data_IF_727672193606
#
_entry.id   IF_727672193606
#
_cell.length_a   1.000
_cell.length_b   1.000
_cell.length_c   1.000
_cell.angle_alpha   90.00
_cell.angle_beta   90.00
_cell.angle_gamma   90.00
#
_symmetry.space_group_name_H-M   'P 1'
#
loop_
_entity.id
_entity.type
_entity.pdbx_description
1 polymer ?
#
# COMPACT_ATOMS: atom_id res chain seq x y z
N UNK A 1 -0.04 -18.60 3.36
CA UNK A 1 -0.76 -17.96 4.41
C UNK A 1 -1.12 -16.82 3.05
N UNK A 2 -2.77 -16.32 3.40
CA UNK A 2 -2.92 -15.34 2.20
C UNK A 2 -2.72 -13.94 2.65
N UNK A 3 -2.77 -12.82 1.50
CA UNK A 3 -2.61 -11.55 2.11
C UNK A 3 -3.79 -11.15 2.78
N UNK A 4 -3.47 -10.05 3.45
CA UNK A 4 -4.60 -9.55 4.88
C UNK A 4 -5.36 -7.96 4.55
N UNK A 5 -5.92 -7.60 4.62
CA UNK A 5 -6.45 -6.12 4.81
C UNK A 5 -6.04 -6.03 5.72
N UNK A 6 -6.03 -4.41 5.11
CA UNK A 6 -5.39 -3.60 6.14
C UNK A 6 -6.40 -2.52 7.00
N UNK A 7 -6.28 -2.12 7.79
CA UNK A 7 -7.32 -1.13 8.67
C UNK A 7 -7.87 0.07 7.57
N UNK A 8 -9.10 0.42 8.04
CA UNK A 8 -10.31 1.40 7.23
C UNK A 8 -9.03 2.58 7.23
N UNK A 9 -9.02 3.33 5.61
CA UNK A 9 -7.80 4.74 5.88
C UNK A 9 -8.54 5.27 6.71
N UNK A 10 -7.38 6.11 7.37
CA UNK A 10 -7.40 7.57 8.18
C UNK A 10 -8.21 8.58 7.46
N UNK A 11 -9.01 9.27 7.75
CA UNK A 11 -9.67 10.60 6.76
C UNK A 11 -9.02 11.52 7.38
N UNK A 12 -8.28 12.24 6.77
CA UNK A 12 -7.26 13.59 6.87
C UNK A 12 -8.45 14.70 7.01
N UNK A 13 -8.23 15.64 8.14
CA UNK A 13 -9.25 16.56 8.42
C UNK A 13 -8.47 17.97 8.74
N UNK A 14 -9.29 19.29 8.88
CA UNK A 14 -8.38 20.58 8.90
C UNK A 14 -8.10 20.24 10.45
N UNK A 15 -8.92 19.57 11.48
CA UNK A 15 -8.62 20.02 12.88
C UNK A 15 -7.07 19.25 13.10
N UNK A 16 -7.15 18.48 12.13
CA UNK A 16 -5.49 17.53 12.50
C UNK A 16 -5.83 15.72 12.32
N UNK A 17 -4.63 14.84 12.42
CA UNK A 17 -5.17 13.69 12.82
C UNK A 17 -4.05 13.25 13.66
N UNK A 18 -4.61 12.69 14.85
CA UNK A 18 -3.30 12.52 16.01
C UNK A 18 -3.73 10.78 16.20
N UNK A 19 -2.38 10.57 16.36
CA UNK A 19 -1.90 8.81 16.32
C UNK A 19 -3.15 8.15 15.69
N UNK A 20 -2.75 7.92 14.34
CA UNK A 20 -3.39 6.97 13.24
C UNK A 20 -2.76 5.34 14.11
N UNK A 21 -3.45 4.71 13.26
CA UNK A 21 -3.23 3.26 13.64
C UNK A 21 -2.56 2.80 12.56
N UNK A 22 -1.24 2.37 12.98
CA UNK A 22 -0.10 1.62 11.86
C UNK A 22 -0.20 0.21 12.28
N UNK A 23 -0.26 -0.24 11.12
CA UNK A 23 -0.18 -1.73 11.10
C UNK A 23 1.25 -2.74 11.02
N UNK A 24 1.99 -3.76 11.44
CA UNK A 24 3.37 -4.24 11.02
C UNK A 24 2.67 -4.60 9.91
N UNK A 25 3.95 -4.49 9.11
CA UNK A 25 4.20 -5.43 7.55
C UNK A 25 4.18 -6.96 7.57
N UNK A 26 3.39 -8.08 7.42
CA UNK A 26 3.88 -9.07 6.65
C UNK A 26 4.04 -9.82 5.56
N UNK A 27 4.81 -11.02 6.10
CA UNK A 27 5.48 -11.97 4.66
C UNK A 27 4.63 -11.70 3.20
N UNK A 28 3.00 -11.82 3.92
CA UNK A 28 2.31 -12.23 2.83
C UNK A 28 1.70 -11.25 1.78
N UNK A 29 1.79 -10.06 2.59
CA UNK A 29 1.52 -8.55 2.25
C UNK A 29 0.06 -8.68 2.84
N UNK A 30 -0.05 -6.99 2.09
CA UNK A 30 -1.02 -6.17 2.60
C UNK A 30 -2.15 -5.47 1.50
N UNK A 31 -3.93 -5.66 1.21
CA UNK A 31 -4.35 -5.41 0.52
C UNK A 31 -5.29 -4.08 1.30
N UNK A 32 -5.87 -3.40 0.54
CA UNK A 32 -7.03 -2.13 0.98
C UNK A 32 -7.82 -2.10 -0.13
N UNK A 33 -8.62 -1.75 -0.23
CA UNK A 33 -10.07 -1.24 -0.55
C UNK A 33 -10.06 0.11 -1.15
N UNK A 34 -9.75 0.24 -2.58
CA UNK A 34 -9.07 1.57 -3.25
C UNK A 34 -10.37 2.41 -3.48
N UNK A 35 -10.45 3.24 -4.05
CA UNK A 35 -11.47 4.61 -4.49
C UNK A 35 -10.98 5.63 -5.45
N UNK A 36 -9.51 5.57 -4.80
CA UNK A 36 -8.68 6.60 -6.13
C UNK A 36 -8.40 7.88 -5.03
N UNK A 37 -8.58 8.15 -3.51
CA UNK A 37 -8.49 8.81 -2.61
C UNK A 37 -7.45 8.28 -1.55
N UNK A 38 -6.71 7.43 -1.73
CA UNK A 38 -6.55 6.68 -0.53
C UNK A 38 -4.31 6.62 -1.07
N UNK A 39 -3.68 6.74 0.07
CA UNK A 39 -2.55 6.71 -0.25
C UNK A 39 -2.03 5.94 1.15
N UNK A 40 -0.54 5.38 1.09
CA UNK A 40 -0.06 4.69 2.30
C UNK A 40 1.16 5.46 2.64
N UNK A 41 1.78 5.72 3.87
CA UNK A 41 2.67 6.11 4.63
C UNK A 41 3.26 4.54 5.45
N UNK A 42 4.93 4.59 5.14
CA UNK A 42 5.08 3.64 5.46
C UNK A 42 6.49 4.27 6.25
N UNK A 43 6.50 3.33 7.53
CA UNK A 43 7.78 3.40 8.74
C UNK A 43 8.63 2.51 8.59
N UNK A 44 9.91 2.89 7.85
CA UNK A 44 10.61 1.84 7.77
C UNK A 44 11.82 2.79 9.63
N UNK A 45 11.45 1.56 10.30
CA UNK A 45 12.49 2.01 11.60
C UNK A 45 13.64 0.84 11.83
N UNK A 46 14.00 0.22 10.69
CA UNK A 46 15.35 -0.69 10.64
C UNK A 46 16.52 -0.26 10.19
N UNK A 47 17.64 -0.59 10.61
CA UNK A 47 18.82 -0.41 10.10
C UNK A 47 18.98 -0.30 8.35
N UNK A 48 17.98 -0.54 7.34
CA UNK A 48 18.32 -1.34 6.55
C UNK A 48 17.29 -0.47 5.29
N UNK A 49 17.39 0.30 4.51
CA UNK A 49 16.44 0.34 3.07
C UNK A 49 15.42 -0.94 3.09
N UNK A 50 14.13 -0.60 2.58
CA UNK A 50 12.88 -1.40 2.40
C UNK A 50 12.45 -0.81 1.06
N UNK A 51 12.09 -1.86 0.60
CA UNK A 51 10.96 -1.76 -1.14
C UNK A 51 9.94 -2.08 -0.99
N UNK A 52 9.34 -1.21 -0.79
CA UNK A 52 7.39 -1.18 -0.80
C UNK A 52 7.06 -1.58 -2.01
N UNK A 53 6.05 -2.56 -2.55
CA UNK A 53 6.19 -2.88 -4.28
C UNK A 53 4.40 -2.30 -4.18
N UNK A 54 3.68 -2.31 -5.00
CA UNK A 54 2.86 -2.09 -5.37
C UNK A 54 2.44 -2.31 -6.73
N UNK A 55 1.18 -3.90 -6.56
CA UNK A 55 1.16 -4.20 -7.87
C UNK A 55 -0.08 -3.60 -8.51
N UNK A 56 -0.09 -3.36 -9.99
CA UNK A 56 -1.12 -3.27 -10.82
C UNK A 56 -1.86 -4.29 -10.91
N UNK A 57 -2.89 -4.20 -11.36
CA UNK A 57 -4.28 -5.35 -11.35
C UNK A 57 -4.50 -5.43 -12.59
N UNK A 58 -4.64 -4.65 -13.54
CA UNK A 58 -5.11 -4.29 -15.02
C UNK A 58 -3.74 -4.88 -16.01
N UNK A 59 -4.13 -5.04 -17.05
CA UNK A 59 -2.99 -5.05 -18.07
C UNK A 59 -3.51 -4.47 -19.51
N UNK A 60 -2.83 -3.79 -20.38
CA UNK A 60 -3.25 -3.28 -21.77
C UNK A 60 -3.51 -3.85 -23.15
N UNK A 61 -4.12 -3.88 -23.55
CA UNK A 61 -4.03 -4.23 -24.63
C UNK A 61 -4.91 -6.28 -24.71
N UNK A 62 -5.20 -6.38 -23.66
CA UNK A 62 -5.76 -7.68 -23.32
C UNK A 62 -4.83 -8.73 -22.49
N UNK A 63 -3.52 -8.49 -22.87
CA UNK A 63 -2.42 -9.60 -22.39
C UNK A 63 -1.23 -8.84 -21.59
N UNK A 64 -0.90 -7.37 -22.05
CA UNK A 64 0.46 -6.44 -21.57
C UNK A 64 0.54 -6.28 -20.19
N UNK A 65 0.96 -7.13 -19.37
CA UNK A 65 1.12 -6.66 -17.79
C UNK A 65 1.52 -5.24 -17.82
N UNK A 66 1.26 -4.25 -16.92
CA UNK A 66 1.54 -2.76 -16.36
C UNK A 66 2.42 -3.57 -15.72
N UNK A 67 4.08 -2.61 -15.47
CA UNK A 67 4.85 -2.82 -14.44
C UNK A 67 4.14 -2.29 -12.91
N UNK A 68 4.79 -3.23 -12.14
CA UNK A 68 4.22 -2.96 -10.72
C UNK A 68 4.87 -1.63 -10.37
N UNK A 69 4.32 -0.49 -9.73
CA UNK A 69 4.93 0.72 -8.67
C UNK A 69 6.03 0.49 -7.95
N UNK A 70 7.47 0.63 -7.48
CA UNK A 70 8.12 0.64 -6.34
C UNK A 70 8.60 1.70 -5.59
N UNK A 71 8.70 1.84 -4.40
CA UNK A 71 9.09 3.20 -3.68
C UNK A 71 10.33 2.15 -2.48
N UNK A 72 11.77 2.87 -2.44
CA UNK A 72 12.39 2.37 -1.94
C UNK A 72 12.22 3.56 -0.57
N UNK A 73 12.31 3.11 1.17
CA UNK A 73 11.93 3.95 1.97
C UNK A 73 13.50 3.58 3.14
N UNK A 74 14.63 4.54 2.87
CA UNK A 74 15.76 4.32 3.42
C UNK A 74 15.69 4.02 4.99
N UNK A 75 16.93 3.26 5.65
CA UNK A 75 16.48 3.07 7.13
C UNK A 75 16.30 4.42 7.98
N UNK A 76 15.42 4.01 8.72
CA UNK A 76 14.81 4.97 9.98
C UNK A 76 13.97 6.04 9.34
N UNK A 77 13.62 5.83 8.46
CA UNK A 77 12.71 6.98 7.34
C UNK A 77 11.49 6.86 6.79
N UNK A 78 10.41 7.71 6.65
CA UNK A 78 8.97 7.85 6.61
C UNK A 78 8.78 7.95 4.81
N UNK A 79 8.13 6.76 4.35
CA UNK A 79 7.83 7.64 3.18
C UNK A 79 6.16 7.17 2.44
N UNK A 80 5.74 8.26 1.64
CA UNK A 80 4.66 8.09 1.32
C UNK A 80 4.23 7.92 -0.10
N UNK A 81 3.31 7.00 -0.68
CA UNK A 81 3.44 6.49 -1.96
C UNK A 81 1.55 6.89 -2.16
N UNK A 82 1.40 7.35 -3.14
CA UNK A 82 -0.29 7.43 -3.50
C UNK A 82 -0.25 8.35 -4.34
N UNK A 83 -1.81 9.13 -4.18
CA UNK A 83 -2.98 7.89 -4.47
C UNK A 83 -2.66 7.08 -5.34
N UNK A 84 -3.57 6.15 -5.35
CA UNK A 84 -3.74 5.49 -6.69
C UNK A 84 -4.71 5.51 -7.27
N UNK A 85 -4.39 5.66 -8.86
CA UNK A 85 -5.33 5.58 -9.40
C UNK A 85 -6.06 3.69 -9.66
N UNK A 86 -7.84 3.78 -9.91
CA UNK A 86 -8.40 2.18 -9.61
C UNK A 86 -7.64 1.84 -10.66
N UNK A 87 -7.41 1.96 -12.20
CA UNK A 87 -6.77 1.77 -13.26
C UNK A 87 -5.39 2.24 -13.12
N UNK A 88 -4.12 1.83 -13.12
CA UNK A 88 -4.17 0.17 -13.30
C UNK A 88 -3.97 -0.90 -11.85
N UNK A 89 -4.62 0.05 -10.92
CA UNK A 89 -4.19 -0.28 -9.83
C UNK A 89 -4.50 -1.15 -9.17
N UNK A 90 -5.80 -0.97 -9.31
CA UNK A 90 -7.18 -2.36 -8.70
C UNK A 90 -6.93 -3.50 -9.13
N UNK A 91 -7.02 -4.60 -8.63
CA UNK A 91 -7.17 -5.98 -9.06
C UNK A 91 -8.95 -5.74 -9.84
N UNK A 92 -9.00 -6.26 -11.10
CA UNK A 92 -9.95 -6.35 -11.77
C UNK A 92 -11.02 -7.85 -12.09
N UNK A 93 -10.97 -8.75 -10.67
CA UNK A 93 -11.61 -9.62 -10.70
C UNK A 93 -11.55 -10.55 -9.44
N UNK A 94 -12.44 -11.42 -9.00
CA UNK A 94 -12.36 -12.45 -7.59
C UNK A 94 -12.66 -11.76 -7.13
N UNK A 95 -12.50 -11.92 -6.05
CA UNK A 95 -12.93 -11.89 -4.51
C UNK A 95 -12.08 -10.58 -4.01
N UNK A 96 -11.08 -10.40 -4.54
CA UNK A 96 -10.07 -9.33 -4.42
C UNK A 96 -9.83 -8.04 -5.20
N UNK A 97 -11.52 -7.99 -6.46
CA UNK A 97 -11.55 -6.86 -7.27
C UNK A 97 -11.94 -5.54 -6.44
N UNK A 98 -11.49 -4.66 -7.21
CA UNK A 98 -11.37 -3.55 -6.61
C UNK A 98 -10.71 -2.83 -5.03
N UNK A 99 -9.34 -4.00 -4.82
CA UNK A 99 -8.22 -4.06 -3.72
C UNK A 99 -6.74 -3.35 -4.86
N UNK A 100 -6.11 -2.63 -4.01
CA UNK A 100 -4.71 -3.39 -4.26
C UNK A 100 -3.66 -3.65 -3.49
N UNK A 101 -2.93 -4.09 -4.15
CA UNK A 101 -1.82 -5.49 -3.41
C UNK A 101 -0.71 -4.82 -2.73
N UNK A 102 -0.40 -4.70 -1.29
CA UNK A 102 1.09 -4.27 -1.17
C UNK A 102 1.82 -5.12 -1.03
N UNK A 103 3.24 -5.70 -1.25
CA UNK A 103 4.09 -6.23 -1.08
C UNK A 103 5.71 -5.66 -0.61
N UNK A 104 6.28 -6.21 0.63
CA UNK A 104 7.76 -5.65 1.22
C UNK A 104 8.38 -6.72 1.03
N UNK A 105 9.51 -6.03 0.69
CA UNK A 105 11.08 -6.57 0.37
C UNK A 105 11.36 -7.74 1.62
N UNK A 106 11.33 -6.69 2.84
CA UNK A 106 11.42 -7.28 4.49
C UNK A 106 10.27 -6.73 4.99
N UNK A 107 9.98 -7.22 6.02
CA UNK A 107 9.16 -6.71 7.14
C UNK A 107 9.57 -6.27 8.64
N UNK A 108 10.63 -6.53 8.87
CA UNK A 108 11.37 -5.95 10.02
C UNK A 108 10.93 -4.80 10.22
N UNK A 109 11.29 -4.54 11.39
CA UNK A 109 10.36 -3.09 12.02
C UNK A 109 9.83 -1.77 11.00
N UNK A 110 8.81 -2.74 10.29
CA UNK A 110 8.29 -1.92 8.90
C UNK A 110 6.48 -1.61 9.11
N UNK A 111 6.61 -0.95 9.09
CA UNK A 111 4.32 -0.18 9.84
C UNK A 111 4.15 0.42 8.98
N UNK A 112 2.98 0.48 8.68
CA UNK A 112 2.21 1.15 7.50
C UNK A 112 0.77 1.45 7.95
N UNK A 113 0.47 2.55 7.43
CA UNK A 113 -0.90 3.41 7.61
C UNK A 113 -1.63 3.94 6.34
N UNK A 114 -2.62 3.56 6.36
CA UNK A 114 -3.81 4.25 5.11
C UNK A 114 -4.09 5.64 5.53
N UNK A 115 -3.84 6.49 4.84
CA UNK A 115 -5.07 7.89 4.58
C UNK A 115 -5.49 8.06 3.32
N UNK A 116 -6.74 8.86 3.90
CA UNK A 116 -7.31 9.30 2.37
C UNK A 116 -7.74 10.61 2.48
N UNK A 117 -8.04 11.08 1.47
CA UNK A 117 -8.69 12.34 1.37
C UNK A 117 -10.13 13.34 1.92
#
# INVERSE_FOLDING_TARGET
>A
VARTDLPTATPLSQAGVVNPTFTAAIVDGHMFSNDGNIWLEVLNNDASAKTITIQTGAVEQGDLAIDDRTMVVPAGQVGYIGPFPPSPYNQVSGADAGKVYIDYSATTSVTVCLFRK
#
